data_IF_761784888295
#
_entry.id   IF_761784888295
#
_cell.length_a   1.000
_cell.length_b   1.000
_cell.length_c   1.000
_cell.angle_alpha   90.00
_cell.angle_beta   90.00
_cell.angle_gamma   90.00
#
_symmetry.space_group_name_H-M   'P 1'
#
loop_
_entity.id
_entity.type
_entity.pdbx_description
1 polymer ?
#
# COMPACT_ATOMS: atom_id res chain seq x y z
N UNK A 1 -37.58 -8.63 -7.23
CA UNK A 1 -36.52 -8.30 -7.96
C UNK A 1 -36.15 -7.10 -8.20
N UNK A 2 -34.74 -6.74 -8.14
CA UNK A 2 -34.25 -5.25 -8.32
C UNK A 2 -33.97 -4.63 -9.44
N UNK A 3 -34.33 -3.21 -8.99
CA UNK A 3 -34.92 -2.65 -10.39
C UNK A 3 -33.98 -2.04 -11.82
N UNK A 4 -32.15 -2.43 -10.79
CA UNK A 4 -30.99 -2.21 -11.56
C UNK A 4 -29.56 -2.57 -11.03
N UNK A 5 -28.54 -2.60 -11.76
CA UNK A 5 -27.30 -3.12 -10.76
C UNK A 5 -26.96 -2.74 -9.52
N UNK A 6 -27.34 -1.32 -9.63
CA UNK A 6 -26.40 -0.71 -8.34
C UNK A 6 -27.43 -0.99 -7.18
N UNK A 7 -29.11 -0.96 -7.30
CA UNK A 7 -29.86 -1.56 -6.68
C UNK A 7 -29.48 -3.04 -6.10
N UNK A 8 -29.59 -4.06 -7.21
CA UNK A 8 -29.17 -4.81 -7.09
C UNK A 8 -27.95 -5.34 -6.13
N UNK A 9 -26.38 -5.01 -6.32
CA UNK A 9 -25.25 -4.69 -5.75
C UNK A 9 -25.61 -4.07 -4.07
N UNK A 10 -26.59 -3.30 -3.93
CA UNK A 10 -26.16 -2.65 -3.00
C UNK A 10 -27.23 -3.67 -1.90
N UNK A 11 -28.55 -4.15 -2.60
CA UNK A 11 -29.51 -4.82 -1.82
C UNK A 11 -27.98 -6.29 -1.22
N UNK A 12 -27.41 -6.90 -2.40
CA UNK A 12 -26.75 -8.13 -2.17
C UNK A 12 -25.79 -7.37 -0.85
N UNK A 13 -24.83 -6.21 -0.91
CA UNK A 13 -24.16 -6.05 -0.13
C UNK A 13 -24.72 -5.95 1.34
N UNK A 14 -25.75 -4.94 1.95
CA UNK A 14 -26.94 -5.02 2.53
C UNK A 14 -27.29 -6.49 3.53
N UNK A 15 -27.34 -7.73 2.60
CA UNK A 15 -28.00 -8.68 2.63
C UNK A 15 -27.00 -9.88 3.17
N UNK A 16 -25.57 -9.21 2.86
CA UNK A 16 -24.64 -10.06 3.36
C UNK A 16 -24.57 -9.71 4.67
N UNK A 17 -24.70 -8.68 5.26
CA UNK A 17 -24.12 -8.16 6.85
C UNK A 17 -25.43 -8.62 7.81
N UNK A 18 -26.71 -9.41 6.79
CA UNK A 18 -27.82 -9.69 7.20
C UNK A 18 -28.08 -11.34 7.45
N UNK A 19 -27.25 -12.03 6.12
CA UNK A 19 -27.21 -13.33 6.01
C UNK A 19 -28.26 -13.90 5.66
N UNK A 20 -28.76 -13.11 4.67
CA UNK A 20 -30.03 -13.25 4.06
C UNK A 20 -29.53 -13.38 2.39
N UNK A 21 -29.11 -15.10 2.40
CA UNK A 21 -29.17 -15.72 1.44
C UNK A 21 -29.67 -15.99 0.48
N UNK A 22 -30.67 -15.52 0.43
CA UNK A 22 -32.24 -15.34 -0.49
C UNK A 22 -32.21 -14.12 -1.45
N UNK A 23 -31.97 -13.19 -0.58
CA UNK A 23 -31.55 -11.55 -1.46
C UNK A 23 -30.24 -12.09 -2.20
N UNK A 24 -29.55 -12.29 -1.46
CA UNK A 24 -28.12 -12.37 -2.24
C UNK A 24 -27.89 -13.61 -3.55
N UNK A 25 -28.32 -14.75 -3.33
CA UNK A 25 -28.73 -15.28 -4.60
C UNK A 25 -29.73 -14.96 -5.62
N UNK A 26 -30.78 -14.12 -5.35
CA UNK A 26 -31.81 -13.33 -6.44
C UNK A 26 -30.87 -12.49 -6.96
N UNK A 27 -29.95 -11.52 -6.04
CA UNK A 27 -29.48 -10.14 -6.69
C UNK A 27 -28.43 -10.83 -7.74
N UNK A 28 -27.37 -12.18 -7.78
CA UNK A 28 -26.31 -12.41 -8.41
C UNK A 28 -26.98 -13.30 -9.75
N UNK A 29 -28.52 -13.93 -9.42
CA UNK A 29 -29.23 -14.62 -10.49
C UNK A 29 -30.22 -13.70 -11.09
N UNK A 30 -30.31 -12.42 -11.16
CA UNK A 30 -30.87 -11.92 -11.93
C UNK A 30 -29.69 -11.00 -12.17
N UNK A 31 -28.60 -10.51 -11.50
CA UNK A 31 -27.38 -9.82 -12.22
C UNK A 31 -26.10 -10.49 -11.99
N UNK A 32 -25.49 -11.93 -13.15
CA UNK A 32 -24.28 -12.52 -13.13
C UNK A 32 -23.40 -11.62 -12.87
N UNK A 33 -23.14 -10.67 -13.24
CA UNK A 33 -21.92 -9.35 -13.37
C UNK A 33 -21.64 -9.41 -12.33
N UNK A 34 -22.60 -9.35 -10.84
CA UNK A 34 -21.73 -8.63 -9.69
C UNK A 34 -21.01 -9.72 -9.25
N UNK A 35 -20.21 -10.98 -9.60
CA UNK A 35 -19.28 -11.45 -9.37
C UNK A 35 -18.13 -11.08 -9.80
N UNK A 36 -17.97 -9.91 -10.77
CA UNK A 36 -16.71 -9.56 -11.60
C UNK A 36 -16.78 -7.93 -11.42
N UNK A 37 -17.14 -7.48 -9.76
CA UNK A 37 -17.15 -6.01 -9.61
C UNK A 37 -15.50 -6.13 -9.23
N UNK A 38 -15.33 -4.48 -9.15
CA UNK A 38 -13.93 -4.34 -9.22
C UNK A 38 -13.47 -4.64 -8.14
N UNK A 39 -12.15 -5.09 -7.71
CA UNK A 39 -10.98 -5.49 -6.83
C UNK A 39 -10.74 -4.73 -5.38
N UNK A 40 -11.83 -3.61 -5.48
CA UNK A 40 -12.10 -2.75 -3.80
C UNK A 40 -13.20 -3.23 -3.31
N UNK A 41 -13.88 -4.77 -3.71
CA UNK A 41 -15.15 -4.91 -2.72
C UNK A 41 -15.44 -6.48 -3.61
N UNK A 42 -14.02 -7.77 -2.96
CA UNK A 42 -14.02 -8.91 -3.21
C UNK A 42 -15.37 -9.30 -2.60
N UNK A 43 -16.63 -10.12 -2.56
CA UNK A 43 -17.28 -10.22 -2.30
C UNK A 43 -16.87 -11.85 -0.66
N UNK A 44 -16.64 -12.80 -1.68
CA UNK A 44 -15.87 -13.83 -0.87
C UNK A 44 -15.14 -12.89 0.59
N UNK A 45 -14.07 -12.47 0.26
CA UNK A 45 -13.15 -11.57 1.54
C UNK A 45 -14.25 -10.79 2.21
N UNK A 46 -15.03 -10.03 2.02
CA UNK A 46 -15.93 -9.47 2.74
C UNK A 46 -17.47 -10.32 3.06
N UNK A 47 -17.58 -11.60 2.45
CA UNK A 47 -18.23 -12.66 3.73
C UNK A 47 -17.40 -13.01 4.91
N UNK A 48 -15.93 -13.47 3.95
CA UNK A 48 -14.88 -14.36 5.54
C UNK A 48 -14.96 -13.08 6.49
N UNK A 49 -14.69 -11.88 6.14
CA UNK A 49 -14.60 -10.68 7.27
C UNK A 49 -15.86 -10.76 8.41
N UNK A 50 -16.83 -11.38 7.84
CA UNK A 50 -18.52 -11.17 8.64
C UNK A 50 -18.24 -12.83 9.42
N UNK A 51 -17.42 -13.87 8.92
CA UNK A 51 -17.23 -15.14 9.57
C UNK A 51 -18.46 -16.03 8.77
N UNK A 52 -18.72 -15.46 8.17
CA UNK A 52 -20.50 -16.45 7.46
C UNK A 52 -19.92 -17.33 6.55
N UNK A 53 -19.41 -18.66 7.29
CA UNK A 53 -19.48 -19.88 5.84
C UNK A 53 -20.96 -20.35 4.92
N UNK A 54 -21.78 -19.95 5.42
CA UNK A 54 -23.00 -20.05 4.54
C UNK A 54 -23.03 -19.16 2.98
N UNK A 55 -22.76 -17.91 3.48
CA UNK A 55 -22.58 -16.48 2.50
C UNK A 55 -21.33 -17.16 1.91
N UNK A 56 -20.23 -17.44 2.40
CA UNK A 56 -19.09 -17.59 1.37
C UNK A 56 -19.08 -19.05 0.26
N UNK A 57 -19.91 -20.08 0.78
CA UNK A 57 -20.19 -20.99 0.39
C UNK A 57 -21.22 -20.61 -0.51
N UNK A 58 -22.25 -19.94 -0.70
CA UNK A 58 -23.62 -19.27 -1.81
C UNK A 58 -22.06 -18.64 -3.01
N UNK A 59 -21.52 -17.55 -2.04
CA UNK A 59 -21.07 -16.52 -3.01
C UNK A 59 -19.98 -17.20 -4.26
N UNK A 60 -19.04 -18.33 -3.65
CA UNK A 60 -18.66 -19.33 -4.49
C UNK A 60 -19.42 -20.44 -5.28
N UNK A 61 -20.35 -20.86 -5.22
CA UNK A 61 -21.15 -21.43 -5.76
C UNK A 61 -22.04 -20.74 -7.31
N UNK A 62 -22.03 -19.19 -6.36
CA UNK A 62 -21.92 -18.32 -7.89
C UNK A 62 -21.70 -17.68 -8.79
N UNK A 63 -20.23 -18.20 -8.57
CA UNK A 63 -19.06 -18.24 -9.09
C UNK A 63 -18.34 -17.03 -8.70
N UNK A 64 -18.42 -16.53 -7.56
CA UNK A 64 -17.44 -15.49 -7.06
C UNK A 64 -15.99 -16.38 -7.06
N UNK A 65 -14.62 -15.93 -7.59
CA UNK A 65 -13.56 -16.01 -7.16
C UNK A 65 -13.07 -16.54 -6.20
N UNK A 66 -12.80 -17.16 -5.41
CA UNK A 66 -12.24 -17.83 -4.04
C UNK A 66 -11.38 -17.07 -3.67
N UNK A 67 -10.07 -17.13 -4.81
CA UNK A 67 -8.58 -16.57 -5.54
C UNK A 67 -8.56 -14.94 -4.86
N UNK A 68 -9.41 -14.40 -5.13
CA UNK A 68 -9.79 -12.70 -5.66
C UNK A 68 -9.00 -12.13 -4.35
N UNK A 69 -7.80 -10.77 -4.71
CA UNK A 69 -7.57 -10.23 -3.79
C UNK A 69 -7.87 -8.64 -3.80
N UNK A 70 -7.61 -8.24 -2.54
CA UNK A 70 -8.00 -6.82 -2.52
C UNK A 70 -6.13 -5.86 -2.14
N UNK A 71 -6.22 -5.00 -1.67
CA UNK A 71 -5.13 -4.17 -1.13
C UNK A 71 -3.51 -4.70 -2.13
N UNK A 72 -3.92 -4.06 -3.15
CA UNK A 72 -2.52 -4.57 -3.85
C UNK A 72 -2.02 -6.30 -4.32
N UNK A 73 -2.87 -7.36 -3.88
CA UNK A 73 -2.26 -8.74 -3.67
C UNK A 73 -2.68 -9.10 -2.42
N UNK A 74 -2.36 -8.10 -1.42
CA UNK A 74 -2.35 -8.34 0.33
C UNK A 74 -3.17 -9.84 1.09
N UNK A 75 -4.09 -9.28 0.61
CA UNK A 75 -5.81 -9.57 1.23
C UNK A 75 -6.47 -10.33 0.68
N UNK A 76 -5.92 -11.85 0.81
CA UNK A 76 -7.30 -12.84 0.24
C UNK A 76 -8.31 -13.58 1.25
N UNK A 77 -9.06 -14.32 0.79
CA UNK A 77 -9.94 -14.77 1.73
C UNK A 77 -9.57 -15.58 2.63
N UNK A 78 -7.84 -16.44 2.42
CA UNK A 78 -7.34 -16.95 3.93
C UNK A 78 -6.72 -16.54 4.57
N UNK A 79 -5.99 -15.42 4.26
CA UNK A 79 -5.50 -14.21 5.22
C UNK A 79 -6.54 -13.33 5.87
N UNK A 80 -7.55 -13.11 5.61
CA UNK A 80 -8.83 -12.76 6.15
C UNK A 80 -9.33 -13.25 6.99
N UNK A 81 -9.58 -14.72 7.06
CA UNK A 81 -10.34 -15.45 8.20
C UNK A 81 -8.96 -15.95 9.38
N UNK A 82 -7.97 -15.36 9.06
CA UNK A 82 -6.40 -15.87 9.91
C UNK A 82 -6.66 -14.97 11.56
N UNK A 83 -7.28 -13.85 11.26
CA UNK A 83 -7.63 -12.98 12.68
C UNK A 83 -8.57 -13.35 13.24
N UNK A 84 -9.81 -13.82 12.77
CA UNK A 84 -10.61 -13.41 13.49
C UNK A 84 -11.91 -14.85 13.39
N UNK A 85 -11.87 -15.02 12.03
CA UNK A 85 -12.50 -16.76 11.63
C UNK A 85 -11.65 -17.85 11.16
N UNK A 86 -10.72 -18.37 11.84
CA UNK A 86 -10.18 -19.29 11.61
C UNK A 86 -10.53 -20.39 11.26
N UNK A 87 -11.65 -21.03 11.97
CA UNK A 87 -12.62 -22.13 11.49
C UNK A 87 -13.42 -22.31 9.99
N UNK A 88 -13.26 -20.99 9.49
CA UNK A 88 -13.78 -20.87 7.84
C UNK A 88 -12.62 -21.26 7.21
N UNK A 89 -11.55 -21.74 7.78
CA UNK A 89 -10.13 -21.77 6.79
C UNK A 89 -10.32 -23.35 6.09
N UNK A 90 -10.74 -24.48 6.67
CA UNK A 90 -10.80 -25.38 5.97
C UNK A 90 -12.00 -25.77 5.05
N UNK A 91 -13.20 -25.08 5.04
CA UNK A 91 -13.91 -24.73 4.26
C UNK A 91 -13.58 -24.14 2.86
N UNK A 92 -12.65 -23.11 3.38
CA UNK A 92 -12.01 -22.11 1.94
C UNK A 92 -11.12 -23.03 1.59
N UNK A 93 -10.18 -23.42 2.37
CA UNK A 93 -9.34 -24.35 1.13
C UNK A 93 -10.05 -25.63 0.88
N UNK A 94 -10.80 -26.49 0.66
CA UNK A 94 -11.48 -27.02 0.40
C UNK A 94 -12.27 -26.94 -1.10
N UNK A 95 -12.76 -25.75 -0.57
CA UNK A 95 -13.66 -24.73 -1.74
C UNK A 95 -12.26 -24.03 -3.27
N UNK A 96 -11.25 -24.62 -2.39
CA UNK A 96 -9.48 -24.29 -3.68
C UNK A 96 -9.12 -22.85 -3.26
N UNK A 97 -9.31 -22.20 -2.16
CA UNK A 97 -8.59 -20.95 -1.71
C UNK A 97 -7.14 -21.70 -2.00
N UNK A 98 -6.67 -20.73 -2.76
CA UNK A 98 -4.77 -21.14 -3.08
C UNK A 98 -3.88 -20.75 -1.98
N UNK A 99 -3.28 -21.00 -1.06
CA UNK A 99 -2.06 -20.86 -0.11
C UNK A 99 -1.22 -19.70 -0.31
N UNK A 100 -1.04 -19.98 -1.37
CA UNK A 100 0.36 -19.69 -2.60
C UNK A 100 0.04 -18.45 -2.96
N UNK A 101 -1.08 -17.82 -3.23
CA UNK A 101 -0.92 -16.39 -3.83
C UNK A 101 -0.02 -15.13 -3.21
N UNK A 102 0.93 -14.69 -4.52
CA UNK A 102 2.40 -14.32 -4.09
C UNK A 102 2.05 -12.90 -2.96
N UNK A 103 1.62 -12.01 -2.69
CA UNK A 103 1.38 -11.32 -2.03
C UNK A 103 0.52 -11.36 -0.44
N UNK A 104 0.07 -12.63 -0.91
CA UNK A 104 -1.09 -12.65 0.38
C UNK A 104 -0.67 -13.39 1.42
N UNK A 105 0.90 -14.08 1.35
CA UNK A 105 2.31 -14.87 2.63
C UNK A 105 0.93 -15.18 3.49
N UNK A 106 -0.12 -16.39 3.39
CA UNK A 106 -0.80 -17.34 4.13
C UNK A 106 0.29 -18.09 5.11
N UNK A 107 1.12 -18.37 4.68
CA UNK A 107 1.64 -18.96 5.74
C UNK A 107 2.09 -18.24 6.54
N UNK A 108 2.64 -16.90 6.33
CA UNK A 108 2.81 -15.96 7.50
C UNK A 108 2.05 -15.26 8.18
N UNK A 109 1.08 -14.95 7.35
CA UNK A 109 -0.28 -15.17 8.69
C UNK A 109 -0.51 -16.20 8.97
N UNK A 110 -0.74 -17.20 9.38
CA UNK A 110 -1.21 -18.38 10.51
C UNK A 110 0.74 -18.26 10.69
N UNK A 111 1.84 -18.00 10.73
CA UNK A 111 2.69 -17.76 12.13
C UNK A 111 1.82 -16.73 12.83
N UNK A 112 1.33 -16.14 12.75
CA UNK A 112 1.22 -15.32 13.50
C UNK A 112 -0.35 -14.99 14.15
N UNK A 113 -0.98 -16.53 13.82
CA UNK A 113 -2.14 -16.70 14.39
C UNK A 113 -2.41 -17.18 15.89
N UNK A 114 -1.52 -16.54 17.08
CA UNK A 114 -1.97 -16.73 18.28
C UNK A 114 -1.45 -18.46 18.86
N UNK A 115 -2.41 -18.32 19.56
CA UNK A 115 -2.29 -20.32 20.00
C UNK A 115 -2.82 -21.29 19.11
N UNK A 116 -3.31 -20.99 18.17
CA UNK A 116 -3.79 -21.88 16.86
C UNK A 116 -2.94 -22.12 15.72
N UNK A 117 -1.33 -21.31 15.95
CA UNK A 117 -0.43 -21.10 15.16
C UNK A 117 -0.16 -22.23 14.45
N UNK A 118 0.41 -22.80 15.07
CA UNK A 118 0.74 -24.18 15.01
C UNK A 118 -0.25 -25.33 13.72
N UNK A 119 -1.44 -25.31 14.77
CA UNK A 119 -2.38 -26.37 13.89
C UNK A 119 -3.09 -25.10 12.59
N UNK A 120 -2.90 -24.10 12.52
CA UNK A 120 -2.94 -23.04 11.20
C UNK A 120 -2.06 -23.36 9.93
N UNK A 121 -0.58 -23.32 10.51
CA UNK A 121 0.06 -23.67 9.75
C UNK A 121 0.32 -25.03 8.88
N UNK A 122 -0.15 -25.84 10.08
CA UNK A 122 -0.24 -27.74 9.96
C UNK A 122 -1.33 -27.77 8.72
N UNK A 123 -2.70 -27.01 8.99
CA UNK A 123 -3.41 -27.33 7.59
C UNK A 123 -3.08 -26.53 6.37
N UNK A 124 -2.64 -25.30 6.27
CA UNK A 124 -2.29 -24.52 5.53
C UNK A 124 -1.26 -25.82 4.26
N UNK A 125 -0.23 -26.37 4.97
CA UNK A 125 0.62 -27.14 4.29
C UNK A 125 0.02 -28.48 4.23
N UNK A 126 -1.11 -29.18 4.69
CA UNK A 126 -1.72 -30.14 4.39
C UNK A 126 -2.46 -29.90 3.09
N UNK A 127 -2.86 -28.49 2.87
CA UNK A 127 -3.54 -28.04 1.80
C UNK A 127 -2.66 -27.79 0.38
N UNK A 128 -0.80 -28.05 0.51
CA UNK A 128 -0.25 -27.36 -0.49
C UNK A 128 0.30 -25.94 -0.65
N UNK A 129 0.54 -25.53 0.78
CA UNK A 129 1.70 -24.09 1.02
C UNK A 129 2.84 -24.64 0.61
N UNK A 130 3.49 -23.97 -0.07
CA UNK A 130 4.57 -23.99 -0.42
C UNK A 130 5.58 -23.46 1.04
N UNK A 131 6.34 -24.38 1.59
CA UNK A 131 6.95 -24.22 2.70
C UNK A 131 8.41 -23.47 2.25
N UNK A 132 8.35 -23.47 1.26
CA UNK A 132 9.97 -22.92 0.58
C UNK A 132 9.56 -21.55 -0.16
N UNK A 133 8.37 -20.88 0.33
CA UNK A 133 7.94 -19.78 -0.39
C UNK A 133 8.71 -18.46 0.15
N UNK A 134 9.62 -17.64 -0.56
CA UNK A 134 10.38 -16.74 -0.06
C UNK A 134 9.66 -15.40 -0.26
N UNK A 135 9.86 -14.43 0.57
CA UNK A 135 8.58 -13.29 0.66
C UNK A 135 9.99 -12.53 0.43
N UNK A 136 9.84 -10.79 -0.06
CA UNK A 136 10.37 -9.95 0.08
C UNK A 136 10.22 -9.26 1.62
N UNK A 137 10.83 -8.63 1.71
CA UNK A 137 9.98 -7.64 2.69
C UNK A 137 9.87 -6.03 2.04
N UNK A 138 8.76 -5.92 1.72
CA UNK A 138 8.46 -4.85 1.06
C UNK A 138 8.61 -4.61 -0.75
N UNK A 139 9.26 -5.93 -0.88
CA UNK A 139 9.84 -5.68 -2.41
C UNK A 139 11.09 -5.79 -2.86
N UNK A 140 11.89 -6.12 -1.86
CA UNK A 140 13.92 -6.20 -1.93
C UNK A 140 13.20 -7.66 -1.77
N UNK A 141 14.33 -7.84 -3.37
CA UNK A 141 14.26 -9.08 -3.43
C UNK A 141 16.18 -9.80 -3.07
N UNK A 142 16.96 -9.16 -2.53
CA UNK A 142 17.89 -9.29 -1.75
C UNK A 142 17.51 -9.68 0.20
N UNK A 143 16.51 -8.88 0.40
CA UNK A 143 15.94 -9.24 1.44
C UNK A 143 14.61 -10.17 1.27
N UNK A 144 15.47 -11.31 1.02
CA UNK A 144 14.02 -12.07 1.38
C UNK A 144 13.73 -13.27 2.64
N UNK A 145 13.20 -13.60 3.24
CA UNK A 145 12.94 -14.36 4.42
C UNK A 145 12.28 -15.48 4.20
N UNK A 146 11.89 -16.45 4.63
CA UNK A 146 11.41 -17.78 4.66
C UNK A 146 10.23 -17.68 5.34
N UNK A 147 9.53 -19.11 5.53
CA UNK A 147 8.25 -19.36 6.44
C UNK A 147 9.14 -19.71 7.84
N UNK A 148 10.16 -20.40 7.63
CA UNK A 148 11.00 -21.17 8.68
C UNK A 148 11.92 -19.83 9.49
N UNK A 149 12.55 -19.02 8.92
CA UNK A 149 12.92 -17.97 9.59
C UNK A 149 11.97 -17.04 10.17
N UNK A 150 11.04 -17.10 9.70
CA UNK A 150 9.80 -16.09 10.46
C UNK A 150 9.33 -16.34 11.19
N UNK A 151 9.51 -17.90 11.38
CA UNK A 151 8.70 -18.64 12.78
C UNK A 151 10.10 -18.72 13.93
N UNK A 152 10.94 -18.59 13.56
CA UNK A 152 12.35 -18.65 14.66
C UNK A 152 11.82 -18.69 15.96
N UNK A 153 11.10 -17.50 16.60
CA UNK A 153 10.81 -16.94 17.98
C UNK A 153 9.37 -18.52 18.14
N UNK A 154 9.46 -19.41 17.43
CA UNK A 154 8.10 -20.69 17.63
C UNK A 154 8.80 -21.97 17.22
N UNK A 155 9.68 -22.59 18.41
CA UNK A 155 10.03 -23.99 17.78
C UNK A 155 9.63 -25.10 17.76
N UNK A 156 8.11 -25.28 18.05
CA UNK A 156 7.17 -25.89 17.53
C UNK A 156 7.03 -25.92 15.93
N UNK A 157 6.58 -24.55 15.60
CA UNK A 157 6.25 -24.75 14.25
C UNK A 157 7.76 -24.62 13.31
N UNK A 158 8.67 -24.12 14.25
CA UNK A 158 9.99 -24.49 12.78
C UNK A 158 10.31 -25.76 12.62
N UNK A 159 9.83 -26.79 14.16
CA UNK A 159 10.24 -28.12 13.85
C UNK A 159 9.45 -28.85 12.69
N UNK A 160 8.32 -28.05 12.68
CA UNK A 160 7.01 -29.05 11.74
C UNK A 160 6.98 -28.69 10.59
N UNK A 161 7.90 -27.20 10.36
CA UNK A 161 8.38 -26.88 8.43
C UNK A 161 9.45 -27.44 8.29
N UNK A 162 10.72 -27.56 8.98
CA UNK A 162 11.76 -28.23 8.81
C UNK A 162 11.27 -30.32 8.36
N UNK A 163 10.49 -30.23 9.03
CA UNK A 163 9.84 -31.81 9.05
C UNK A 163 9.21 -32.09 7.21
N UNK A 164 8.56 -30.73 6.78
CA UNK A 164 8.05 -30.64 6.01
C UNK A 164 9.22 -30.19 4.61
N UNK A 165 10.16 -29.79 5.20
CA UNK A 165 11.18 -29.58 4.01
C UNK A 165 11.21 -28.44 3.62
N UNK A 166 10.84 -27.67 4.68
CA UNK A 166 11.06 -25.82 4.73
C UNK A 166 13.15 -25.15 5.10
N UNK A 167 13.31 -24.57 4.14
CA UNK A 167 14.61 -24.14 4.38
C UNK A 167 14.60 -22.96 4.57
N UNK A 168 15.69 -22.16 4.71
CA UNK A 168 15.98 -21.04 5.00
C UNK A 168 16.44 -20.61 3.82
N UNK A 169 16.53 -18.99 2.94
CA UNK A 169 16.65 -18.47 2.27
C UNK A 169 18.55 -18.69 1.33
N UNK A 170 19.32 -18.72 3.00
CA UNK A 170 20.61 -19.17 2.51
C UNK A 170 20.73 -20.84 1.94
N UNK A 171 19.93 -21.72 2.26
CA UNK A 171 19.72 -23.14 1.99
C UNK A 171 19.23 -23.08 0.31
N UNK A 172 17.96 -22.15 0.17
CA UNK A 172 17.72 -22.11 -1.16
C UNK A 172 18.23 -21.71 -2.25
N UNK A 173 19.28 -20.84 -1.69
CA UNK A 173 20.42 -19.87 -2.90
C UNK A 173 21.27 -20.79 -2.82
N UNK A 174 21.55 -21.50 -2.35
CA UNK A 174 23.13 -23.15 -2.18
C UNK A 174 22.61 -23.85 -3.40
N UNK A 175 21.13 -24.22 -3.36
CA UNK A 175 20.56 -24.90 -4.20
C UNK A 175 20.33 -24.22 -5.53
N UNK A 176 20.30 -22.83 -5.70
CA UNK A 176 20.03 -22.81 -6.89
C UNK A 176 18.44 -21.98 -7.01
N UNK A 177 17.76 -22.46 -6.11
CA UNK A 177 16.59 -22.10 -6.17
C UNK A 177 16.33 -20.74 -5.94
N UNK A 178 16.87 -20.15 -5.23
CA UNK A 178 16.50 -18.56 -5.29
C UNK A 178 17.58 -17.56 -6.30
N UNK A 179 17.91 -16.70 -6.23
CA UNK A 179 18.91 -16.02 -7.02
C UNK A 179 20.03 -15.92 -6.29
N UNK A 180 21.35 -15.85 -6.24
CA UNK A 180 22.37 -15.78 -4.89
C UNK A 180 22.12 -14.27 -4.32
N UNK A 181 22.45 -14.46 -3.21
CA UNK A 181 22.44 -12.46 -2.31
C UNK A 181 23.81 -12.07 -3.36
N UNK A 182 22.95 -10.88 -3.73
CA UNK A 182 23.87 -10.04 -4.29
C UNK A 182 25.30 -9.36 -3.48
N UNK A 183 26.03 -9.95 -3.75
CA UNK A 183 27.45 -9.93 -3.52
C UNK A 183 27.62 -8.28 -3.50
N UNK A 184 27.65 -7.98 -2.12
CA UNK A 184 27.78 -6.37 -2.21
C UNK A 184 29.60 -6.37 -2.26
N UNK A 185 30.26 -4.83 -2.55
CA UNK A 185 29.62 -4.03 -3.64
C UNK A 185 29.76 -4.87 -5.04
N UNK A 186 28.62 -4.88 -5.99
CA UNK A 186 29.15 -4.72 -7.31
C UNK A 186 30.10 -4.03 -7.84
N UNK A 187 31.31 -5.21 -8.57
CA UNK A 187 32.41 -4.31 -9.68
C UNK A 187 31.63 -3.79 -10.70
N UNK A 188 30.85 -2.55 -10.15
CA UNK A 188 30.42 -1.73 -10.85
C UNK A 188 31.48 -0.73 -11.91
N UNK A 189 31.93 -1.37 -13.32
CA UNK A 189 32.54 -0.72 -14.10
C UNK A 189 31.66 0.33 -15.41
N UNK A 190 30.73 0.76 -14.03
CA UNK A 190 29.47 1.80 -14.72
C UNK A 190 29.51 2.64 -13.92
N UNK A 191 29.59 4.14 -14.04
CA UNK A 191 29.64 5.49 -12.69
C UNK A 191 28.27 5.23 -11.67
N UNK A 192 28.17 5.25 -10.84
CA UNK A 192 27.05 4.78 -9.70
C UNK A 192 26.34 6.13 -9.57
N UNK A 193 24.89 5.91 -10.43
CA UNK A 193 24.05 7.14 -9.91
C UNK A 193 24.22 7.67 -8.45
N UNK A 194 23.87 9.11 -8.11
CA UNK A 194 23.94 9.47 -7.16
C UNK A 194 22.13 9.69 -6.72
N UNK A 195 21.40 9.23 -5.29
CA UNK A 195 20.26 9.09 -4.95
C UNK A 195 19.53 9.93 -5.65
N UNK A 196 19.46 11.37 -5.98
CA UNK A 196 18.76 11.81 -6.60
C UNK A 196 18.43 11.56 -8.23
N UNK A 197 19.50 11.26 -8.72
CA UNK A 197 19.41 10.32 -10.36
C UNK A 197 18.61 9.53 -10.32
N UNK A 198 18.88 8.35 -9.57
CA UNK A 198 17.92 7.03 -9.93
C UNK A 198 16.58 7.10 -9.08
N UNK A 199 16.46 8.27 -8.34
CA UNK A 199 14.58 8.46 -8.09
C UNK A 199 14.23 9.18 -9.44
N UNK A 200 15.29 10.12 -10.12
CA UNK A 200 14.39 10.82 -11.31
C UNK A 200 14.24 9.50 -12.34
N UNK A 201 15.03 8.17 -12.63
CA UNK A 201 15.30 7.28 -13.42
C UNK A 201 13.90 6.49 -12.75
N UNK A 202 13.80 6.19 -11.73
CA UNK A 202 12.43 5.29 -10.87
C UNK A 202 11.17 6.23 -11.28
N UNK A 203 11.01 7.48 -11.37
CA UNK A 203 9.86 8.22 -11.60
C UNK A 203 9.77 8.33 -13.21
N UNK A 204 11.25 8.58 -14.06
CA UNK A 204 10.66 8.18 -15.44
C UNK A 204 9.82 6.71 -16.02
N UNK A 205 10.37 5.64 -15.49
CA UNK A 205 10.43 4.30 -16.10
C UNK A 205 8.70 3.89 -15.31
N UNK A 206 9.13 4.34 -14.36
CA UNK A 206 7.47 3.65 -13.54
C UNK A 206 6.06 4.39 -13.37
N UNK A 207 6.44 6.03 -13.41
CA UNK A 207 5.38 6.98 -13.43
C UNK A 207 5.01 7.82 -14.69
N UNK A 208 5.95 7.69 -15.80
CA UNK A 208 6.22 8.21 -17.34
C UNK A 208 6.95 9.04 -17.28
N UNK A 209 7.18 9.55 -18.55
CA UNK A 209 8.43 10.67 -18.92
C UNK A 209 8.29 11.89 -18.22
N UNK A 210 9.59 12.25 -17.85
CA UNK A 210 9.84 13.66 -16.82
C UNK A 210 10.00 14.36 -17.95
N UNK A 211 9.72 15.60 -17.42
CA UNK A 211 9.92 16.93 -18.50
C UNK A 211 11.41 17.21 -17.99
N UNK A 212 12.16 17.33 -18.94
CA UNK A 212 13.66 17.82 -19.33
C UNK A 212 13.41 19.03 -18.72
N UNK A 213 12.47 20.35 -17.83
CA UNK A 213 12.54 21.61 -17.58
C UNK A 213 12.41 21.01 -16.14
N UNK A 214 13.31 20.58 -15.10
CA UNK A 214 13.20 20.51 -13.62
C UNK A 214 13.34 22.19 -13.09
N UNK A 215 12.41 22.28 -12.17
CA UNK A 215 12.18 23.45 -11.45
C UNK A 215 12.66 23.58 -10.00
N UNK A 216 14.45 23.73 -10.50
CA UNK A 216 15.07 24.32 -9.39
C UNK A 216 14.95 25.53 -8.37
N UNK A 217 15.28 25.60 -7.47
CA UNK A 217 15.46 26.36 -6.85
C UNK A 217 16.43 27.71 -7.04
N UNK A 218 16.64 28.44 -7.17
CA UNK A 218 17.87 29.06 -7.20
C UNK A 218 17.57 30.15 -5.55
N UNK A 219 18.17 29.45 -4.86
CA UNK A 219 18.19 29.97 -2.99
C UNK A 219 19.34 29.21 -2.72
N UNK A 220 20.49 29.58 -2.13
CA UNK A 220 21.38 28.76 -1.66
C UNK A 220 20.86 28.53 -0.51
N UNK A 221 20.76 27.18 -0.30
CA UNK A 221 20.31 26.39 0.89
C UNK A 221 21.61 25.35 0.75
N UNK A 222 21.50 24.18 2.41
CA UNK A 222 22.26 23.35 2.39
C UNK A 222 22.29 22.19 1.73
N UNK A 223 20.61 22.04 1.36
CA UNK A 223 20.04 20.85 0.42
C UNK A 223 19.14 21.32 -0.40
N UNK A 224 19.73 21.91 -2.00
CA UNK A 224 19.35 21.78 -3.25
C UNK A 224 17.97 20.89 -3.08
N UNK A 225 16.63 21.14 -2.87
CA UNK A 225 15.30 20.22 -3.05
C UNK A 225 14.95 20.87 -4.95
N UNK A 226 15.36 20.07 -6.13
CA UNK A 226 14.37 19.93 -6.98
C UNK A 226 13.49 19.63 -7.34
N UNK A 227 12.43 20.56 -8.13
CA UNK A 227 11.31 19.85 -8.36
C UNK A 227 11.17 19.56 -9.77
N UNK A 228 10.66 17.91 -10.21
CA UNK A 228 10.62 17.13 -11.46
C UNK A 228 9.07 16.94 -11.82
N UNK A 229 8.63 17.04 -13.41
CA UNK A 229 7.39 17.50 -13.43
C UNK A 229 7.29 15.83 -14.44
N UNK A 230 6.40 15.14 -14.30
CA UNK A 230 5.45 14.05 -15.06
C UNK A 230 4.45 14.75 -15.85
N UNK A 231 4.28 15.50 -17.26
CA UNK A 231 3.05 15.52 -17.75
C UNK A 231 2.20 15.04 -17.69
N UNK A 232 0.73 15.52 -17.76
CA UNK A 232 -0.19 14.41 -18.33
C UNK A 232 -0.36 13.91 -19.10
N UNK A 233 -0.43 12.71 -19.60
CA UNK A 233 -0.72 12.34 -21.00
C UNK A 233 -2.51 11.50 -21.54
N UNK A 234 -2.90 10.78 -22.35
CA UNK A 234 -3.77 10.09 -22.60
C UNK A 234 -4.56 8.80 -21.57
N UNK A 235 -3.05 8.14 -21.31
CA UNK A 235 -3.50 7.33 -20.61
C UNK A 235 -3.29 7.51 -19.13
N UNK A 236 -2.48 9.13 -18.67
CA UNK A 236 -2.63 9.25 -17.19
C UNK A 236 -3.15 10.33 -16.98
N UNK A 237 -4.37 11.25 -16.86
CA UNK A 237 -4.83 12.15 -17.05
C UNK A 237 -4.76 12.93 -15.77
N UNK A 238 -3.38 13.29 -15.51
CA UNK A 238 -3.09 13.90 -14.17
C UNK A 238 -1.93 14.45 -14.32
N UNK A 239 -0.99 15.55 -13.68
CA UNK A 239 -0.01 16.32 -13.82
C UNK A 239 0.92 15.23 -12.24
N UNK A 240 2.39 14.63 -12.17
CA UNK A 240 2.76 14.32 -11.43
C UNK A 240 3.77 15.49 -10.97
N UNK A 241 4.04 16.14 -9.75
CA UNK A 241 5.32 16.56 -9.43
C UNK A 241 5.82 16.01 -8.04
N UNK A 242 7.34 15.29 -8.26
CA UNK A 242 8.37 14.84 -7.21
C UNK A 242 9.61 15.76 -6.89
N UNK A 243 9.83 15.53 -5.78
CA UNK A 243 11.35 15.78 -5.41
C UNK A 243 12.26 14.96 -6.00
N UNK A 244 13.76 15.95 -6.11
CA UNK A 244 14.50 14.89 -6.01
C UNK A 244 16.04 16.16 -5.07
N UNK A 245 17.03 15.12 -4.61
CA UNK A 245 17.24 15.72 -3.31
C UNK A 245 17.26 16.07 -1.91
N UNK A 246 15.69 15.30 -1.29
CA UNK A 246 15.82 14.87 0.10
C UNK A 246 16.92 13.83 0.30
N UNK A 247 16.68 12.87 -0.64
CA UNK A 247 17.87 11.72 -0.28
C UNK A 247 19.13 11.55 -0.47
N UNK A 248 19.43 13.06 -1.15
CA UNK A 248 20.95 13.56 -0.74
C UNK A 248 21.68 13.02 0.49
N UNK A 249 20.73 13.37 1.52
CA UNK A 249 21.37 12.91 2.81
C UNK A 249 20.22 12.04 4.17
N UNK A 250 20.73 11.03 4.59
CA UNK A 250 19.88 10.68 5.53
C UNK A 250 19.37 11.04 6.42
N UNK A 251 17.79 11.46 6.90
CA UNK A 251 17.13 11.49 7.38
C UNK A 251 17.92 11.44 9.25
N UNK A 252 16.92 11.82 10.11
CA UNK A 252 17.46 11.26 11.79
C UNK A 252 16.96 10.19 11.99
N UNK A 253 16.87 9.23 11.84
CA UNK A 253 15.21 7.83 11.81
C UNK A 253 16.16 7.43 13.32
N UNK A 254 15.32 7.00 13.86
CA UNK A 254 15.77 5.86 15.32
C UNK A 254 15.95 4.44 14.83
N UNK A 255 16.93 3.63 15.99
CA UNK A 255 17.40 2.51 15.49
C UNK A 255 16.71 2.07 15.23
N UNK A 256 17.01 0.95 14.41
CA UNK A 256 15.72 -0.11 13.48
C UNK A 256 14.68 0.29 12.53
N UNK A 257 14.80 1.74 11.85
CA UNK A 257 14.01 2.79 11.38
C UNK A 257 15.00 2.93 9.60
N UNK A 258 15.61 2.51 9.75
CA UNK A 258 17.05 2.71 8.32
C UNK A 258 16.30 2.72 7.55
N UNK A 259 15.08 1.82 7.23
CA UNK A 259 14.33 1.78 5.99
C UNK A 259 14.03 3.10 5.53
N UNK A 260 13.88 4.08 6.55
CA UNK A 260 12.93 5.57 5.94
C UNK A 260 14.14 6.33 6.11
N UNK A 261 15.48 6.08 5.88
CA UNK A 261 16.50 7.12 6.44
C UNK A 261 16.38 8.25 4.81
N UNK A 262 16.51 7.57 3.96
CA UNK A 262 15.96 7.94 2.39
C UNK A 262 14.82 8.58 1.82
N UNK A 263 14.23 9.87 1.23
CA UNK A 263 13.40 9.83 1.07
C UNK A 263 13.10 10.65 -0.36
N UNK A 264 12.42 10.67 -1.16
CA UNK A 264 11.39 11.67 -2.36
C UNK A 264 10.12 11.23 -1.76
N UNK A 265 9.10 12.63 -2.66
CA UNK A 265 8.12 13.11 -2.11
C UNK A 265 7.65 13.81 -3.47
N UNK A 266 6.49 13.06 -3.76
CA UNK A 266 5.58 13.29 -5.04
C UNK A 266 3.75 13.68 -4.98
N UNK A 267 3.11 14.57 -5.36
CA UNK A 267 1.91 14.74 -5.54
C UNK A 267 1.64 14.71 -6.58
N UNK A 268 -0.16 14.19 -6.86
CA UNK A 268 -0.85 14.23 -8.44
C UNK A 268 -1.89 15.48 -8.19
N UNK A 269 -1.65 15.80 -9.21
CA UNK A 269 -2.36 16.89 -9.67
C UNK A 269 -2.87 16.78 -10.62
N UNK A 270 -4.43 17.70 -10.80
CA UNK A 270 -5.11 17.84 -11.79
C UNK A 270 -4.76 17.80 -13.05
N UNK A 271 -5.10 17.29 -14.61
CA UNK A 271 -4.06 17.48 -15.99
C UNK A 271 -4.08 18.83 -16.49
N UNK A 272 -5.18 19.79 -16.20
CA UNK A 272 -5.12 20.86 -16.57
C UNK A 272 -4.14 22.04 -14.98
N UNK A 273 -3.61 21.27 -14.50
CA UNK A 273 -2.83 22.08 -13.81
C UNK A 273 -1.64 22.78 -13.88
N UNK A 274 -1.89 23.71 -13.95
CA UNK A 274 -0.50 25.42 -14.35
C UNK A 274 0.87 25.40 -13.81
N UNK A 275 1.60 24.15 -14.07
CA UNK A 275 2.91 24.06 -12.87
C UNK A 275 3.76 25.01 -13.12
N UNK A 276 4.08 25.68 -14.15
CA UNK A 276 4.79 26.92 -14.64
C UNK A 276 4.49 28.36 -14.01
N UNK A 277 3.47 28.27 -13.53
CA UNK A 277 2.89 29.51 -12.90
C UNK A 277 3.33 29.62 -11.52
N UNK A 278 4.24 29.74 -11.02
CA UNK A 278 5.44 29.84 -9.96
C UNK A 278 4.88 30.96 -9.05
N UNK A 279 4.35 32.04 -9.73
CA UNK A 279 4.00 32.97 -9.05
C UNK A 279 2.42 33.11 -8.50
N UNK A 280 1.69 32.31 -9.15
CA UNK A 280 0.04 32.19 -8.73
C UNK A 280 -0.28 31.62 -7.34
N UNK A 281 -0.36 31.83 -6.23
CA UNK A 281 -0.59 31.09 -4.64
C UNK A 281 -1.35 29.62 -4.83
N UNK A 282 -2.47 29.85 -6.14
CA UNK A 282 -3.38 28.60 -6.23
C UNK A 282 -2.58 27.43 -7.07
N UNK A 283 -2.00 27.52 -7.69
CA UNK A 283 -1.35 26.88 -8.33
C UNK A 283 0.58 26.14 -7.75
N UNK A 284 1.15 27.09 -7.44
CA UNK A 284 2.59 26.75 -6.81
C UNK A 284 1.81 26.43 -5.34
N UNK A 285 1.61 26.18 -4.72
CA UNK A 285 0.96 25.68 -3.20
C UNK A 285 1.81 24.50 -3.41
N UNK A 286 1.38 23.33 -4.09
CA UNK A 286 2.06 21.72 -3.82
C UNK A 286 3.39 21.94 -4.45
N UNK A 287 4.17 22.73 -4.63
CA UNK A 287 5.95 22.88 -5.05
C UNK A 287 6.22 23.33 -3.80
N UNK A 288 5.58 24.23 -3.07
CA UNK A 288 6.09 24.87 -1.97
C UNK A 288 6.11 23.99 -1.15
N UNK A 289 4.95 23.32 -0.52
CA UNK A 289 4.60 22.18 -0.11
C UNK A 289 5.99 20.91 0.02
N UNK A 290 5.75 20.51 -1.38
CA UNK A 290 6.57 19.48 -1.27
C UNK A 290 8.45 19.88 -1.05
N UNK A 291 8.88 21.47 -1.02
CA UNK A 291 10.10 21.45 -0.72
C UNK A 291 10.24 22.03 1.08
N UNK A 292 8.97 22.39 1.49
CA UNK A 292 8.98 22.76 3.12
C UNK A 292 8.94 21.27 3.76
N UNK A 293 8.31 19.74 3.16
CA UNK A 293 8.60 19.00 3.45
C UNK A 293 9.56 17.79 3.41
N UNK A 294 10.37 17.82 1.99
CA UNK A 294 11.54 17.86 2.03
C UNK A 294 12.58 18.04 2.93
N UNK A 295 12.49 19.54 3.19
CA UNK A 295 13.76 20.05 4.08
C UNK A 295 13.00 19.61 5.72
N UNK A 296 12.34 19.64 6.11
CA UNK A 296 11.64 19.38 7.66
C UNK A 296 12.47 18.43 7.87
N UNK A 297 12.86 17.67 8.03
CA UNK A 297 13.82 16.08 8.62
C UNK A 297 15.22 16.89 8.82
N UNK A 298 15.51 16.89 7.76
CA UNK A 298 16.80 17.82 7.42
C UNK A 298 17.28 19.22 8.68
N UNK A 299 16.35 20.14 8.51
CA UNK A 299 16.09 21.23 9.16
C UNK A 299 15.79 21.09 10.43
N UNK A 300 14.70 19.89 10.86
CA UNK A 300 14.70 19.39 12.42
C UNK A 300 15.37 18.41 12.90
N UNK A 301 16.34 17.71 12.41
CA UNK A 301 17.31 16.68 13.07
C UNK A 301 16.12 15.49 12.97
N UNK A 302 15.43 15.29 12.75
CA UNK A 302 14.10 14.18 12.66
C UNK A 302 14.12 13.73 10.98
N UNK A 303 12.28 12.58 11.47
CA UNK A 303 12.24 11.86 10.11
C UNK A 303 10.67 12.13 9.94
N UNK A 304 10.31 11.52 8.95
CA UNK A 304 8.80 11.71 8.63
C UNK A 304 8.15 10.94 9.13
N UNK A 305 8.54 9.65 10.29
CA UNK A 305 8.09 9.20 11.50
C UNK A 305 7.16 7.94 10.41
N UNK A 306 7.62 6.81 9.57
CA UNK A 306 7.26 5.64 9.68
C UNK A 306 6.64 5.80 8.29
N UNK A 307 5.39 5.01 7.86
CA UNK A 307 4.97 4.99 6.44
C UNK A 307 3.99 6.04 6.53
N UNK A 308 3.37 6.27 7.26
CA UNK A 308 2.55 7.76 7.33
C UNK A 308 2.47 8.44 8.44
N UNK A 309 2.62 10.01 7.92
CA UNK A 309 2.55 11.14 9.15
C UNK A 309 1.98 12.10 8.42
N UNK A 310 1.12 13.02 9.41
CA UNK A 310 -0.07 13.85 9.20
C UNK A 310 1.16 15.65 9.38
N UNK A 311 1.03 16.34 8.25
CA UNK A 311 2.22 17.67 8.92
C UNK A 311 0.90 18.96 8.86
N UNK A 312 0.93 19.52 9.64
CA UNK A 312 0.02 20.29 10.13
C UNK A 312 0.23 21.62 10.81
N UNK A 313 0.09 22.67 10.43
CA UNK A 313 0.09 24.37 10.77
C UNK A 313 -0.59 24.59 11.81
N UNK A 314 0.44 24.81 13.06
CA UNK A 314 -0.21 25.27 14.46
C UNK A 314 -1.39 24.54 15.24
N UNK A 315 -1.61 25.30 16.43
CA UNK A 315 -2.63 24.36 16.78
C UNK A 315 -3.95 24.92 16.66
N UNK A 316 -4.17 26.14 15.61
CA UNK A 316 -5.45 26.53 15.18
C UNK A 316 -5.45 25.84 13.32
N UNK A 317 -5.89 24.92 12.87
CA UNK A 317 -5.89 24.82 11.52
C UNK A 317 -6.17 26.10 10.42
N UNK A 318 -5.05 26.33 9.72
CA UNK A 318 -4.44 27.47 8.87
C UNK A 318 -4.77 27.05 7.35
N UNK A 319 -5.45 27.44 6.37
CA UNK A 319 -5.65 26.72 4.89
C UNK A 319 -4.30 26.39 4.19
N UNK A 320 -3.39 25.78 3.86
CA UNK A 320 -2.37 25.08 3.36
C UNK A 320 -2.39 26.14 2.29
N UNK A 321 -2.97 26.97 1.71
CA UNK A 321 -3.09 28.14 0.76
C UNK A 321 -3.65 28.95 0.20
N UNK A 322 -3.98 30.29 0.18
CA UNK A 322 -5.18 30.85 -0.01
C UNK A 322 -6.06 30.29 -1.17
N UNK A 323 -7.57 30.55 -0.60
CA UNK A 323 -8.21 29.63 -1.24
C UNK A 323 -8.40 27.64 -1.53
N UNK A 324 -7.25 27.23 -0.75
CA UNK A 324 -7.53 25.99 -0.51
C UNK A 324 -8.41 25.44 0.82
N UNK A 325 -8.82 23.96 0.49
CA UNK A 325 -10.25 24.19 1.78
C UNK A 325 -9.56 22.94 3.05
N UNK A 326 -8.02 22.42 2.16
CA UNK A 326 -6.99 21.97 2.91
C UNK A 326 -6.22 22.62 4.01
N UNK A 327 -6.06 21.83 5.29
CA UNK A 327 -5.17 22.48 6.01
C UNK A 327 -4.05 21.87 7.15
N UNK A 328 -4.31 20.19 6.16
CA UNK A 328 -3.00 19.55 6.60
C UNK A 328 -2.81 18.59 5.33
N UNK A 329 -1.41 18.04 5.37
CA UNK A 329 -0.84 17.00 4.51
C UNK A 329 -0.57 15.91 4.88
N UNK A 330 -1.57 14.60 4.61
CA UNK A 330 -0.99 13.35 4.78
C UNK A 330 0.29 12.70 3.95
N UNK A 331 1.41 12.33 4.43
CA UNK A 331 2.53 11.92 3.87
C UNK A 331 2.58 10.14 4.09
N UNK A 332 2.41 9.73 3.06
CA UNK A 332 2.63 8.60 3.32
C UNK A 332 3.22 7.75 2.22
N UNK A 333 3.97 6.93 2.77
CA UNK A 333 5.18 6.09 1.72
C UNK A 333 4.09 4.82 1.25
N UNK A 334 4.50 5.08 -0.68
CA UNK A 334 3.43 4.45 -1.46
C UNK A 334 4.25 4.04 -2.07
N UNK A 335 5.60 3.98 -2.56
CA UNK A 335 6.29 3.12 -3.37
C UNK A 335 7.98 3.24 -2.75
N UNK A 336 8.66 2.50 -3.24
CA UNK A 336 10.37 2.65 -2.50
C UNK A 336 11.17 1.80 -3.64
N UNK A 337 12.49 1.91 -3.59
CA UNK A 337 13.45 1.10 -4.24
C UNK A 337 14.77 0.67 -3.64
N UNK A 338 15.34 -0.05 -4.04
CA UNK A 338 16.14 -0.33 -3.33
C UNK A 338 17.80 0.87 -4.33
N UNK A 339 18.46 1.38 -3.59
CA UNK A 339 19.52 2.26 -4.56
C UNK A 339 20.82 1.37 -4.76
N UNK A 340 21.60 2.12 -5.80
CA UNK A 340 22.58 1.18 -6.47
C UNK A 340 23.53 0.64 -4.73
N UNK A 341 23.43 2.24 -4.04
CA UNK A 341 24.45 1.82 -2.79
C UNK A 341 23.93 1.03 -1.59
N UNK A 342 22.58 0.09 -1.83
CA UNK A 342 22.33 -0.50 -1.06
C UNK A 342 20.95 -0.09 0.00
N UNK A 343 21.07 1.12 -0.14
CA UNK A 343 19.72 2.10 0.68
C UNK A 343 18.93 1.84 0.18
N UNK A 344 17.40 2.04 0.85
CA UNK A 344 15.98 1.82 0.45
C UNK A 344 15.79 3.57 0.56
N UNK A 345 15.41 3.98 -0.48
CA UNK A 345 14.54 4.85 -0.79
C UNK A 345 13.02 4.77 -1.05
N UNK A 346 12.33 5.81 -0.15
CA UNK A 346 10.86 5.52 0.19
C UNK A 346 10.06 6.92 -0.73
N UNK A 347 9.28 6.22 -1.63
CA UNK A 347 8.59 7.27 -2.28
C UNK A 347 7.00 7.62 -1.46
N UNK A 348 6.85 8.65 -0.84
CA UNK A 348 5.79 9.49 -0.08
C UNK A 348 5.05 10.39 -1.21
N UNK A 349 3.48 9.88 -1.14
CA UNK A 349 2.65 10.55 -1.27
C UNK A 349 2.51 11.62 -0.53
N UNK A 350 2.00 13.21 -0.81
CA UNK A 350 1.18 13.93 -0.56
C UNK A 350 -0.13 13.78 -0.27
N UNK A 351 -1.11 13.81 0.06
CA UNK A 351 -2.62 14.02 0.39
C UNK A 351 -2.67 14.97 1.06
N UNK A 352 -3.36 16.44 0.38
CA UNK A 352 -3.50 17.42 1.70
C UNK A 352 -5.42 17.20 2.05
N UNK A 353 -5.26 17.38 3.42
CA UNK A 353 -6.52 17.09 3.98
C UNK A 353 -7.09 18.20 4.41
N UNK A 354 -8.27 18.07 4.61
CA UNK A 354 -9.45 19.03 5.51
C UNK A 354 -9.35 18.84 7.20
N UNK A 355 -9.92 19.89 7.46
CA UNK A 355 -9.74 19.82 8.99
C UNK A 355 -10.21 18.91 9.47
N UNK A 356 -11.56 18.71 9.21
CA UNK A 356 -12.03 17.13 9.81
C UNK A 356 -12.39 15.92 9.33
N UNK A 357 -11.64 16.01 8.19
CA UNK A 357 -10.41 14.97 8.28
C UNK A 357 -9.25 14.52 9.16
N UNK A 358 -8.70 15.31 9.58
CA UNK A 358 -7.71 15.34 10.27
C UNK A 358 -8.37 15.13 11.82
N UNK A 359 -9.10 15.74 11.89
CA UNK A 359 -10.51 16.02 13.13
C UNK A 359 -10.81 14.14 13.31
N UNK A 360 -11.36 13.89 12.47
CA UNK A 360 -11.51 12.40 12.29
C UNK A 360 -10.54 11.36 12.42
N UNK A 361 -9.41 11.50 11.90
CA UNK A 361 -8.20 10.84 12.38
C UNK A 361 -7.40 10.93 14.19
N UNK A 362 -7.58 12.21 14.23
CA UNK A 362 -7.37 12.27 15.79
C UNK A 362 -8.67 11.84 16.64
N UNK A 363 -9.54 12.13 16.33
CA UNK A 363 -10.85 11.24 17.07
C UNK A 363 -10.73 9.80 17.01
N UNK A 364 -10.59 9.15 16.01
CA UNK A 364 -11.24 7.93 15.81
C UNK A 364 -9.97 6.96 15.31
N UNK A 365 -8.78 7.49 14.84
CA UNK A 365 -6.95 7.20 14.39
C UNK A 365 -7.23 7.05 12.94
N UNK A 366 -5.94 6.42 12.57
CA UNK A 366 -5.50 6.56 10.86
C UNK A 366 -6.45 5.51 10.33
N UNK A 367 -6.56 4.60 10.82
CA UNK A 367 -8.04 3.61 10.16
C UNK A 367 -8.84 4.16 9.62
N UNK A 368 -9.62 4.91 10.52
CA UNK A 368 -10.78 5.62 10.28
C UNK A 368 -10.71 6.23 9.39
N UNK A 369 -9.67 7.38 9.43
CA UNK A 369 -9.58 8.21 8.33
C UNK A 369 -9.17 7.27 7.16
N UNK A 370 -8.36 6.41 6.84
CA UNK A 370 -8.07 5.67 5.37
C UNK A 370 -9.73 4.76 5.11
N UNK A 371 -10.21 4.42 6.12
CA UNK A 371 -11.85 3.75 5.57
C UNK A 371 -12.85 4.72 5.14
N UNK A 372 -12.38 6.13 5.33
CA UNK A 372 -13.40 7.12 4.94
C UNK A 372 -13.03 7.34 3.56
N UNK A 373 -12.01 7.46 3.33
CA UNK A 373 -11.20 7.39 1.54
C UNK A 373 -11.53 6.43 0.94
N UNK A 374 -11.55 5.49 1.40
CA UNK A 374 -11.86 4.05 0.42
C UNK A 374 -13.54 4.23 0.35
N UNK A 375 -13.87 4.15 1.66
CA UNK A 375 -15.37 4.03 1.44
C UNK A 375 -16.15 5.57 0.09
N UNK A 376 -15.49 6.14 0.46
CA UNK A 376 -15.59 7.82 -0.50
C UNK A 376 -15.06 7.58 -1.81
N UNK A 377 -14.50 6.15 -2.62
CA UNK A 377 -13.24 6.24 -3.41
C UNK A 377 -12.87 7.37 -4.19
N UNK A 378 -12.21 8.05 -3.14
CA UNK A 378 -11.55 9.45 -3.48
C UNK A 378 -10.37 9.04 -3.59
N UNK A 379 -10.24 9.40 -4.87
CA UNK A 379 -8.71 9.25 -5.61
C UNK A 379 -7.52 10.39 -4.86
N UNK A 380 -6.34 9.81 -4.56
CA UNK A 380 -5.25 10.83 -3.82
C UNK A 380 -4.95 11.90 -4.99
N UNK A 381 -5.61 11.89 -6.04
CA UNK A 381 -5.21 13.08 -7.32
C UNK A 381 -5.80 13.90 -5.98
N UNK A 382 -5.18 15.02 -6.17
CA UNK A 382 -5.71 16.54 -5.48
C UNK A 382 -6.72 16.84 -6.21
N UNK A 383 -8.10 17.20 -5.45
CA UNK A 383 -9.07 18.44 -6.70
C UNK A 383 -9.36 18.71 -5.43
N UNK A 384 -9.00 20.18 -5.31
CA UNK A 384 -9.28 21.47 -4.72
C UNK A 384 -11.09 21.61 -4.20
N UNK A 385 -11.90 20.75 -5.49
CA UNK A 385 -13.35 21.27 -5.05
C UNK A 385 -13.66 19.71 -4.40
N UNK A 386 -13.09 19.03 -3.57
CA UNK A 386 -13.63 17.66 -3.24
C UNK A 386 -14.28 17.89 -1.88
N UNK A 387 -14.98 17.19 -1.29
CA UNK A 387 -15.83 17.19 -0.03
C UNK A 387 -14.76 16.45 0.76
N UNK A 388 -14.93 16.86 2.26
CA UNK A 388 -14.44 16.17 3.33
C UNK A 388 -15.13 14.46 3.13
N UNK A 389 -13.80 14.09 3.38
CA UNK A 389 -14.34 12.35 3.52
C UNK A 389 -14.75 12.31 4.77
N UNK A 390 -14.53 12.96 5.79
CA UNK A 390 -15.68 12.70 6.56
C UNK A 390 -16.66 13.17 7.34
N UNK A 391 -16.96 14.06 6.13
CA UNK A 391 -18.90 14.03 6.02
C UNK A 391 -19.53 14.03 5.42
N UNK A 392 -18.51 13.11 3.92
CA UNK A 392 -19.53 12.32 3.30
C UNK A 392 -20.11 11.17 3.28
N UNK A 393 -21.33 10.67 3.12
CA UNK A 393 -22.45 9.92 3.52
C UNK A 393 -21.94 8.33 2.80
#
# INVERSE_FOLDING_TARGET
MFKDYADARGAASRAMFRQDLETIRAAFEQFPDLKNEDRAFPWVIDAVNQGSAPTVELLVNLGCDINETKDMGCTSAITSAIPDHIELLPGLLKQGADPNLPRARAILAAINAGERRLEVVKLLVEHGADVNQAFDLYGNEDALFTAVEFAEPYPDVVAYLRSKGAKTVDELRAEGKLPAASSGPGDHTGEERSFPEQAVAWFNENMGPVDPAALTEIVPSDLPITIHVIPSSGERPFVTLFTSGMSERPMNVPDGESLYAFAELFIQLPKDWKYQDLQNPQWNWPILWLRRIARLPHDGETWLGGPVTIIAEDEAPMPIAPGVPFTSMLVLAEHHFQTDQGATLQLYRLTPLHTDERELEIRSGLPALMNAFDRNSTPFIVDVKRRSVALAR
#
